data_IF_217257477855
#
_entry.id   IF_217257477855
#
_cell.length_a   1.000
_cell.length_b   1.000
_cell.length_c   1.000
_cell.angle_alpha   90.00
_cell.angle_beta   90.00
_cell.angle_gamma   90.00
#
_symmetry.space_group_name_H-M   'P 1'
#
loop_
_entity.id
_entity.type
_entity.pdbx_description
1 polymer ?
#
# COMPACT_ATOMS: atom_id res chain seq x y z
N UNK A 1 -7.48 9.65 24.24
CA UNK A 1 -6.74 9.28 23.88
C UNK A 1 -7.52 9.36 22.19
N UNK A 2 -7.04 9.31 21.49
CA UNK A 2 -7.90 9.72 20.12
C UNK A 2 -8.42 8.27 19.64
N UNK A 3 -9.89 7.80 19.46
CA UNK A 3 -10.49 6.72 18.83
C UNK A 3 -9.55 6.42 17.73
N UNK A 4 -9.90 5.05 17.71
CA UNK A 4 -8.87 4.16 16.39
C UNK A 4 -10.27 4.00 14.83
N UNK A 5 -9.93 4.73 14.04
CA UNK A 5 -10.66 4.15 12.91
C UNK A 5 -10.48 3.16 12.52
N UNK A 6 -11.64 2.19 12.30
CA UNK A 6 -11.15 1.01 11.24
C UNK A 6 -11.70 1.02 9.94
N UNK A 7 -11.08 1.04 9.34
CA UNK A 7 -10.89 0.31 8.00
C UNK A 7 -10.39 -0.59 7.21
N UNK A 8 -11.68 -1.70 6.23
CA UNK A 8 -11.92 -2.69 5.36
C UNK A 8 -11.20 -2.41 3.89
N UNK A 9 -10.47 -2.56 3.26
CA UNK A 9 -9.51 -2.67 2.01
C UNK A 9 -10.74 -3.93 1.48
N UNK A 10 -11.03 -3.48 -0.49
CA UNK A 10 -10.88 -2.26 -0.66
C UNK A 10 -11.13 -0.92 -0.38
N UNK A 11 -10.03 0.35 -0.03
CA UNK A 11 -10.98 1.73 0.37
C UNK A 11 -11.64 2.09 -0.84
N UNK A 12 -12.60 3.00 0.07
CA UNK A 12 -12.86 4.04 -0.74
C UNK A 12 -12.62 5.53 -0.70
N UNK A 13 -13.04 5.86 -1.56
CA UNK A 13 -12.93 7.69 -1.78
C UNK A 13 -12.98 8.33 -0.55
N UNK A 14 -14.49 7.78 0.36
CA UNK A 14 -15.13 8.02 1.38
C UNK A 14 -14.34 7.55 2.77
N UNK A 15 -13.77 6.89 2.67
CA UNK A 15 -12.75 6.08 3.54
C UNK A 15 -11.85 7.33 3.82
N UNK A 16 -10.75 7.73 2.67
CA UNK A 16 -9.92 8.17 2.50
C UNK A 16 -10.03 9.68 2.73
N UNK A 17 -11.30 10.24 2.21
CA UNK A 17 -11.37 11.86 2.72
C UNK A 17 -11.75 12.40 3.90
N UNK A 18 -12.44 10.93 4.94
CA UNK A 18 -13.09 11.15 6.27
C UNK A 18 -11.44 11.02 7.45
N UNK A 19 -10.29 10.79 6.96
CA UNK A 19 -9.03 10.96 7.39
C UNK A 19 -8.55 12.35 7.80
N UNK A 20 -7.75 12.44 9.08
CA UNK A 20 -7.22 13.43 9.23
C UNK A 20 -5.67 13.45 9.63
N UNK A 21 -4.98 13.94 9.80
CA UNK A 21 -3.26 13.70 10.41
C UNK A 21 -3.07 13.57 11.41
N UNK A 22 -2.69 12.80 12.34
CA UNK A 22 -3.08 12.30 13.55
C UNK A 22 -4.23 11.32 14.00
N UNK A 23 -4.63 10.44 13.05
CA UNK A 23 -5.86 9.66 13.44
C UNK A 23 -4.98 8.58 13.51
N UNK A 24 -5.51 7.58 14.72
CA UNK A 24 -5.18 6.01 14.56
C UNK A 24 -5.43 5.51 13.43
N UNK A 25 -5.03 4.49 12.83
CA UNK A 25 -6.59 3.77 11.56
C UNK A 25 -6.08 2.13 11.85
N UNK A 26 -6.93 1.50 12.40
CA UNK A 26 -6.68 0.06 11.92
C UNK A 26 -7.43 -0.26 10.58
N UNK A 27 -6.33 -1.24 9.91
CA UNK A 27 -6.69 -1.83 8.49
C UNK A 27 -7.09 -3.23 8.09
N UNK A 28 -8.25 -3.67 7.83
CA UNK A 28 -8.60 -5.17 7.87
C UNK A 28 -8.98 -5.53 6.09
N UNK A 29 -8.11 -6.56 5.64
CA UNK A 29 -8.12 -6.71 4.05
C UNK A 29 -7.33 -7.40 3.94
N UNK A 30 -6.68 -6.97 1.89
CA UNK A 30 -5.22 -7.30 1.64
C UNK A 30 -4.50 -6.39 1.23
N UNK A 31 -3.60 -6.61 1.83
CA UNK A 31 -1.83 -5.57 1.57
C UNK A 31 -0.86 -6.14 1.21
N UNK A 32 -0.65 -5.44 -0.24
CA UNK A 32 0.02 -5.64 -0.60
C UNK A 32 1.73 -5.04 -0.33
N UNK A 33 2.76 -5.73 -0.71
CA UNK A 33 4.44 -5.07 0.27
C UNK A 33 5.04 -4.80 -1.39
N UNK A 34 5.33 -3.71 -2.06
CA UNK A 34 5.72 -3.34 -2.53
C UNK A 34 7.38 -1.90 -2.38
N UNK A 35 8.53 -2.35 -3.04
CA UNK A 35 9.57 -1.40 -2.69
C UNK A 35 10.10 -0.49 -4.36
N UNK A 36 11.25 -0.91 -4.15
CA UNK A 36 11.62 0.52 -5.28
C UNK A 36 11.43 -0.49 -6.72
N UNK A 37 11.77 -1.33 -6.76
CA UNK A 37 11.83 -2.30 -8.30
C UNK A 37 10.63 -2.49 -8.57
N UNK A 38 9.76 -2.80 -6.92
CA UNK A 38 8.17 -3.16 -7.71
C UNK A 38 7.64 -2.17 -8.43
N UNK A 39 7.63 -0.93 -7.55
CA UNK A 39 6.90 0.33 -8.00
C UNK A 39 7.37 0.61 -9.65
N UNK A 40 8.74 0.71 -9.56
CA UNK A 40 9.29 0.84 -11.23
C UNK A 40 8.58 0.08 -12.09
N UNK A 41 8.31 -1.51 -11.90
CA UNK A 41 8.05 -2.10 -12.92
C UNK A 41 6.12 -2.01 -13.05
N UNK A 42 5.54 -1.86 -11.92
CA UNK A 42 4.29 -0.81 -11.99
C UNK A 42 4.39 -0.05 -12.89
N UNK A 43 5.07 0.92 -12.25
CA UNK A 43 4.66 2.07 -13.70
C UNK A 43 5.18 2.06 -14.89
N UNK A 44 6.38 0.86 -15.18
CA UNK A 44 6.06 0.55 -16.67
C UNK A 44 5.02 0.08 -17.21
N UNK A 45 4.58 -0.85 -16.50
CA UNK A 45 3.07 -1.48 -17.18
C UNK A 45 2.02 -0.60 -17.62
N UNK A 46 2.10 0.36 -16.33
CA UNK A 46 1.15 1.62 -17.21
C UNK A 46 1.01 2.10 -18.07
N UNK A 47 2.63 2.63 -17.89
CA UNK A 47 2.99 3.38 -19.50
C UNK A 47 2.81 2.51 -20.89
N UNK A 48 3.11 1.39 -20.80
CA UNK A 48 2.74 -0.10 -21.79
C UNK A 48 1.88 -0.53 -22.26
N UNK A 49 0.96 0.30 -21.58
CA UNK A 49 -0.78 0.19 -21.25
C UNK A 49 -1.01 -1.59 -21.13
N UNK A 50 -0.25 -2.32 -20.39
CA UNK A 50 -0.14 -3.50 -19.60
C UNK A 50 -0.75 -3.82 -18.37
N UNK A 51 -1.53 -5.18 -18.12
CA UNK A 51 -2.59 -5.83 -17.28
C UNK A 51 -1.26 -5.96 -16.00
N UNK A 52 -1.86 -4.86 -15.15
CA UNK A 52 -1.17 -4.94 -13.65
C UNK A 52 -1.35 -6.33 -12.81
N UNK A 53 -0.52 -6.76 -12.02
CA UNK A 53 -0.87 -7.73 -11.93
C UNK A 53 -1.48 -7.95 -10.10
N UNK A 54 -2.44 -7.14 -10.06
CA UNK A 54 -3.05 -6.76 -9.33
C UNK A 54 -4.25 -5.46 -9.24
N UNK A 55 -5.50 -5.38 -9.24
CA UNK A 55 -6.36 -4.29 -9.12
C UNK A 55 -5.84 -3.05 -8.21
N UNK A 56 -5.04 -1.94 -8.82
CA UNK A 56 -4.54 -0.81 -7.86
C UNK A 56 -5.87 -0.40 -7.25
N UNK A 57 -7.37 -0.23 -7.89
CA UNK A 57 -8.09 0.50 -7.34
C UNK A 57 -8.49 0.37 -5.71
N UNK A 58 -8.48 1.16 -5.47
CA UNK A 58 -8.97 1.09 -3.61
C UNK A 58 -8.02 0.36 -2.78
N UNK A 59 -6.60 -0.43 -3.51
CA UNK A 59 -5.71 -0.98 -2.83
C UNK A 59 -4.49 -0.18 -2.20
N UNK A 60 -3.91 -0.97 -1.15
CA UNK A 60 -3.02 -0.31 0.12
C UNK A 60 -1.37 -1.12 -0.46
N UNK A 61 -0.48 -0.21 -1.10
CA UNK A 61 0.66 -0.75 -0.91
C UNK A 61 1.58 -0.40 0.53
N UNK A 62 1.91 -1.72 1.06
CA UNK A 62 2.82 -1.40 2.20
C UNK A 62 4.55 -1.39 2.05
N UNK A 63 5.45 -0.50 2.06
CA UNK A 63 6.60 -0.23 2.08
C UNK A 63 7.19 -1.06 2.45
N UNK A 64 7.61 -2.35 2.48
CA UNK A 64 7.68 -3.42 3.31
C UNK A 64 8.42 -4.45 2.60
N UNK A 65 10.06 -4.95 2.72
CA UNK A 65 10.70 -6.62 2.61
C UNK A 65 10.60 -6.90 3.53
N UNK A 66 9.16 -8.46 3.83
CA UNK A 66 9.42 -8.84 4.56
C UNK A 66 10.79 -10.03 4.62
N UNK A 67 10.92 -10.73 6.16
CA UNK A 67 12.01 -11.16 6.70
C UNK A 67 11.69 -12.88 6.18
N UNK A 68 12.48 -13.65 6.11
CA UNK A 68 11.64 -15.27 6.15
C UNK A 68 11.22 -15.44 7.10
N UNK A 69 10.53 -16.58 6.93
CA UNK A 69 9.30 -17.24 7.90
C UNK A 69 10.12 -17.60 8.88
N UNK A 70 10.16 -18.14 9.96
CA UNK A 70 10.19 -19.33 10.93
C UNK A 70 9.17 -20.34 10.95
N UNK A 71 9.54 -21.60 11.17
CA UNK A 71 9.08 -22.44 11.18
C UNK A 71 7.66 -22.29 12.27
N UNK A 72 6.38 -22.59 11.19
CA UNK A 72 4.90 -22.16 12.10
C UNK A 72 4.55 -20.80 12.15
N UNK A 73 5.25 -19.88 11.06
CA UNK A 73 4.80 -18.21 11.14
C UNK A 73 4.60 -18.51 9.86
N UNK A 74 3.33 -17.48 9.92
CA UNK A 74 2.78 -17.15 8.07
C UNK A 74 3.77 -16.13 7.35
N UNK A 75 4.47 -15.14 8.28
CA UNK A 75 5.44 -14.06 7.85
C UNK A 75 6.42 -14.18 8.74
N UNK A 76 7.77 -13.54 8.15
CA UNK A 76 8.62 -13.33 9.34
C UNK A 76 8.94 -11.50 9.47
N UNK A 77 9.54 -11.19 10.01
CA UNK A 77 9.63 -9.36 10.57
C UNK A 77 9.34 -8.86 9.26
N UNK A 78 7.82 -7.63 9.54
CA UNK A 78 7.16 -6.87 8.29
C UNK A 78 7.59 -5.65 8.68
N UNK A 79 8.51 -4.83 8.82
CA UNK A 79 9.01 -3.65 8.89
C UNK A 79 8.96 -2.49 7.97
N UNK A 80 8.26 -1.72 8.38
CA UNK A 80 8.56 -0.76 7.24
C UNK A 80 9.78 0.09 6.87
N UNK A 81 9.97 0.35 5.46
CA UNK A 81 11.08 1.15 5.01
C UNK A 81 10.87 2.46 4.49
N UNK A 82 11.65 3.17 4.50
CA UNK A 82 11.60 5.08 4.08
C UNK A 82 10.71 5.13 2.83
N UNK A 83 9.73 5.54 3.38
CA UNK A 83 8.77 5.87 2.43
C UNK A 83 9.40 7.32 0.99
N UNK A 84 10.13 7.85 1.63
CA UNK A 84 10.90 8.87 0.26
C UNK A 84 11.54 8.56 -0.83
N UNK A 85 11.69 7.18 -1.10
CA UNK A 85 11.95 6.39 -2.10
C UNK A 85 11.03 6.10 -2.70
N UNK A 86 9.86 6.18 -3.18
CA UNK A 86 8.32 6.01 -3.70
C UNK A 86 8.09 6.68 -4.19
N UNK A 87 8.39 8.12 -3.95
CA UNK A 87 7.17 9.75 -4.16
C UNK A 87 7.52 9.84 -5.65
N UNK A 88 8.70 9.80 -6.39
CA UNK A 88 8.60 9.40 -8.16
C UNK A 88 7.51 9.30 -8.55
N UNK A 89 7.05 7.55 -7.64
CA UNK A 89 6.07 6.60 -8.58
C UNK A 89 4.60 7.10 -8.07
N UNK A 90 4.56 7.25 -6.40
CA UNK A 90 3.43 7.47 -6.14
C UNK A 90 2.27 8.25 -6.56
N UNK A 91 2.60 9.31 -7.44
CA UNK A 91 1.47 10.45 -7.99
C UNK A 91 0.76 9.64 -9.25
N UNK A 92 1.61 8.85 -9.92
CA UNK A 92 1.25 7.74 -10.94
C UNK A 92 0.50 6.65 -10.59
N UNK A 93 0.82 5.77 -9.28
CA UNK A 93 -0.08 4.60 -8.94
C UNK A 93 -1.62 5.43 -8.30
N UNK A 94 -1.07 6.72 -7.51
CA UNK A 94 -2.33 7.36 -7.02
C UNK A 94 -3.01 7.60 -8.39
N UNK A 95 -3.00 7.98 -8.96
CA UNK A 95 -3.51 8.65 -10.17
C UNK A 95 -4.66 7.39 -10.90
N UNK A 96 -3.85 6.08 -11.00
CA UNK A 96 -4.58 5.01 -11.55
C UNK A 96 -5.38 4.18 -10.09
N UNK A 97 -5.37 4.52 -9.25
CA UNK A 97 -6.85 4.15 -8.37
C UNK A 97 -5.60 3.89 -6.91
N UNK A 98 -4.96 3.58 -6.64
CA UNK A 98 -4.05 3.48 -5.41
C UNK A 98 -4.37 4.35 -4.70
N UNK A 99 -4.80 3.85 -3.30
CA UNK A 99 -5.67 4.56 -1.91
C UNK A 99 -4.86 5.24 -0.75
N UNK A 100 -4.01 4.12 -0.39
CA UNK A 100 -2.88 4.13 0.44
C UNK A 100 -1.81 3.49 0.26
N UNK A 101 -0.73 4.43 1.07
CA UNK A 101 0.28 3.61 1.07
C UNK A 101 1.31 3.93 3.04
N UNK A 102 1.79 2.85 2.78
CA UNK A 102 2.26 2.73 4.70
C UNK A 102 3.77 1.93 4.59
#
# INVERSE_FOLDING_TARGET
>A
MSEVKKLTIPLTEANVRSLKAGDRVSLTGVIYTARDIAHKRLCEAIDAGEKLPFELEGAIIYFCGPTPARPGRVIGAAGPTTSSRMDAFSPKLIANGLKAMI
#
